data_IF_718406372854
#
_entry.id   IF_718406372854
#
_cell.length_a   1.000
_cell.length_b   1.000
_cell.length_c   1.000
_cell.angle_alpha   90.00
_cell.angle_beta   90.00
_cell.angle_gamma   90.00
#
_symmetry.space_group_name_H-M   'P 1'
#
loop_
_entity.id
_entity.type
_entity.pdbx_description
1 polymer ?
#
# COMPACT_ATOMS: atom_id res chain seq x y z
N UNK A 1 30.06 5.29 0.23
CA UNK A 1 28.88 5.36 1.18
C UNK A 1 28.22 4.69 2.57
N UNK A 2 28.42 5.37 3.72
CA UNK A 2 28.04 4.13 4.64
C UNK A 2 26.64 3.69 4.63
N UNK A 3 26.92 2.76 4.45
CA UNK A 3 25.33 1.61 4.61
C UNK A 3 25.01 1.83 6.21
N UNK A 4 23.64 2.32 5.94
CA UNK A 4 22.50 1.85 7.50
C UNK A 4 22.24 0.70 7.46
N UNK A 5 22.62 0.48 9.04
CA UNK A 5 22.36 -0.69 9.92
C UNK A 5 20.40 -1.08 9.33
N UNK A 6 20.45 -2.45 9.09
CA UNK A 6 18.99 -2.72 9.26
C UNK A 6 18.37 -2.34 10.02
N UNK A 7 16.99 -2.50 9.79
CA UNK A 7 16.23 -2.51 10.95
C UNK A 7 15.48 -1.16 10.71
N UNK A 8 14.02 -1.62 11.74
CA UNK A 8 13.02 -0.20 12.32
C UNK A 8 13.96 0.83 12.44
N UNK A 9 13.54 2.26 12.14
CA UNK A 9 14.14 3.67 12.72
C UNK A 9 13.88 3.74 13.85
N UNK A 10 15.02 4.24 14.94
CA UNK A 10 15.11 4.16 16.23
C UNK A 10 16.12 5.68 16.19
N UNK A 11 16.20 5.84 17.90
CA UNK A 11 17.26 6.59 18.15
C UNK A 11 18.65 6.36 18.01
N UNK A 12 18.74 4.76 18.12
CA UNK A 12 19.92 4.50 18.04
C UNK A 12 20.36 3.84 16.54
N UNK A 13 18.97 4.19 15.67
CA UNK A 13 19.31 3.76 14.34
C UNK A 13 18.10 4.68 13.57
N UNK A 14 19.22 5.94 13.40
CA UNK A 14 18.02 7.45 13.16
C UNK A 14 18.00 7.15 11.37
N UNK A 15 16.54 7.64 11.12
CA UNK A 15 16.48 7.73 9.57
C UNK A 15 17.29 8.73 9.06
N UNK A 16 18.01 8.64 7.80
CA UNK A 16 19.34 9.10 7.19
C UNK A 16 18.88 9.80 5.99
N UNK A 17 19.41 11.09 4.97
CA UNK A 17 19.23 11.34 3.75
C UNK A 17 17.77 11.80 3.18
N UNK A 18 17.31 11.74 2.05
CA UNK A 18 16.09 12.45 1.88
C UNK A 18 14.79 11.47 3.11
N UNK A 19 14.55 10.33 2.95
CA UNK A 19 14.04 10.27 3.84
C UNK A 19 13.83 10.47 5.63
N UNK A 20 14.70 11.22 6.12
CA UNK A 20 14.65 11.92 7.11
C UNK A 20 13.80 13.17 7.05
N UNK A 21 14.17 13.63 5.57
CA UNK A 21 14.00 15.37 5.50
C UNK A 21 12.82 15.02 5.15
N UNK A 22 12.07 14.34 4.24
CA UNK A 22 10.21 13.77 3.73
C UNK A 22 9.90 13.60 5.78
N UNK A 23 9.95 12.85 6.19
CA UNK A 23 9.77 12.60 7.36
C UNK A 23 9.46 13.70 8.79
N UNK A 24 10.35 14.34 8.80
CA UNK A 24 10.49 15.50 9.68
C UNK A 24 9.58 16.80 9.17
N UNK A 25 9.52 16.65 7.83
CA UNK A 25 8.60 17.36 6.72
C UNK A 25 6.73 17.32 7.44
N UNK A 26 7.00 16.07 7.54
CA UNK A 26 5.41 15.48 7.84
C UNK A 26 5.07 14.88 6.31
N UNK A 27 6.04 14.81 5.35
CA UNK A 27 5.21 14.40 4.37
C UNK A 27 5.18 12.71 4.10
N UNK A 28 3.91 12.49 3.20
CA UNK A 28 3.74 11.41 3.45
C UNK A 28 3.35 10.55 1.56
N UNK A 29 4.17 9.48 1.40
CA UNK A 29 3.68 9.07 0.00
C UNK A 29 2.32 8.46 -0.34
N UNK A 30 1.19 8.69 0.68
CA UNK A 30 0.09 8.84 0.31
C UNK A 30 -0.58 9.27 -0.75
N UNK A 31 -0.43 10.59 -0.76
CA UNK A 31 -0.73 11.29 -2.03
C UNK A 31 -0.93 10.19 -3.49
N UNK A 32 0.36 9.64 -3.70
CA UNK A 32 0.67 9.30 -4.51
C UNK A 32 -0.12 8.20 -4.63
N UNK A 33 -1.04 7.98 -4.12
CA UNK A 33 -2.10 6.73 -4.26
C UNK A 33 -3.51 7.05 -4.96
N UNK A 34 -3.54 8.76 -5.12
CA UNK A 34 -4.57 8.86 -5.95
C UNK A 34 -4.18 9.01 -7.66
N UNK A 35 -2.93 8.77 -7.86
CA UNK A 35 -2.09 8.54 -9.16
C UNK A 35 -2.96 6.93 -9.48
N UNK A 36 -3.26 6.10 -9.03
CA UNK A 36 -3.47 4.74 -9.11
C UNK A 36 -5.03 4.63 -9.39
N UNK A 37 -5.76 6.29 -9.06
CA UNK A 37 -7.29 6.31 -9.32
C UNK A 37 -7.68 6.16 -11.01
N UNK A 38 -8.45 5.62 -11.40
CA UNK A 38 -9.22 4.86 -11.16
C UNK A 38 -8.97 3.42 -11.20
N UNK A 39 -7.71 2.69 -11.28
CA UNK A 39 -7.61 1.63 -11.99
C UNK A 39 -8.03 0.85 -10.69
N UNK A 40 -7.78 -0.42 -10.56
CA UNK A 40 -8.21 -1.62 -9.78
C UNK A 40 -6.49 -1.23 -8.67
N UNK A 41 -6.74 -1.30 -7.14
CA UNK A 41 -5.45 -1.75 -6.31
C UNK A 41 -6.03 -2.51 -5.36
N UNK A 42 -4.72 -3.46 -5.07
CA UNK A 42 -4.78 -4.46 -4.33
C UNK A 42 -3.32 -4.19 -3.46
N UNK A 43 -3.89 -3.84 -1.71
CA UNK A 43 -2.70 -4.13 -0.82
C UNK A 43 -2.61 -5.42 -0.55
N UNK A 44 -1.60 -6.24 -0.44
CA UNK A 44 -1.47 -7.48 0.10
C UNK A 44 -0.62 -7.62 1.13
N UNK A 45 -1.03 -6.98 2.17
CA UNK A 45 0.21 -6.31 3.52
C UNK A 45 0.23 -8.06 4.53
N UNK A 46 1.34 -7.69 5.24
CA UNK A 46 2.19 -8.80 5.65
C UNK A 46 2.04 -8.16 7.11
N UNK A 47 3.17 -8.92 8.20
CA UNK A 47 3.31 -9.11 9.20
C UNK A 47 3.63 -7.49 9.60
N UNK A 48 4.48 -6.75 8.67
CA UNK A 48 4.96 -5.31 8.32
C UNK A 48 4.07 -4.59 8.26
N UNK A 49 2.83 -4.76 7.77
CA UNK A 49 1.76 -3.85 7.37
C UNK A 49 0.42 -4.21 8.64
N UNK A 50 0.54 -3.52 9.60
CA UNK A 50 -0.75 -3.38 11.05
C UNK A 50 -2.08 -2.79 10.56
N UNK A 51 -3.00 -2.73 10.91
CA UNK A 51 -4.31 -2.66 10.98
C UNK A 51 -4.43 -0.92 10.26
N UNK A 52 -3.46 0.04 11.30
CA UNK A 52 -3.53 1.58 10.98
C UNK A 52 -2.69 1.87 9.84
N UNK A 53 -2.47 0.94 9.20
CA UNK A 53 -1.62 1.61 7.77
C UNK A 53 -2.92 1.31 6.86
N UNK A 54 -3.77 1.08 6.72
CA UNK A 54 -5.00 0.61 6.19
C UNK A 54 -5.73 2.10 6.12
N UNK A 55 -5.68 2.71 6.93
CA UNK A 55 -6.27 4.25 7.02
C UNK A 55 -5.84 4.93 5.79
N UNK A 56 -4.67 5.11 5.51
CA UNK A 56 -4.15 5.45 3.95
C UNK A 56 -5.10 4.75 3.12
N UNK A 57 -5.71 4.18 2.91
CA UNK A 57 -6.26 3.64 1.38
C UNK A 57 -7.85 4.54 1.90
N UNK A 58 -8.16 5.57 2.64
CA UNK A 58 -9.47 5.90 2.60
C UNK A 58 -9.37 6.83 1.56
N UNK A 59 -8.11 7.88 1.53
CA UNK A 59 -7.99 8.93 0.64
C UNK A 59 -8.19 8.23 -1.21
N UNK A 60 -7.59 7.34 -1.20
CA UNK A 60 -7.94 6.63 -2.63
C UNK A 60 -9.32 6.36 -2.96
N UNK A 61 -10.33 5.77 -2.00
CA UNK A 61 -11.27 5.34 -1.64
C UNK A 61 -12.30 6.55 -2.04
N UNK A 62 -12.21 7.70 -1.39
CA UNK A 62 -12.45 8.87 -1.67
C UNK A 62 -12.41 9.84 -3.19
N UNK A 63 -11.56 9.42 -3.95
CA UNK A 63 -11.16 9.83 -5.04
C UNK A 63 -11.70 9.15 -6.02
N UNK A 64 -11.77 7.79 -5.40
CA UNK A 64 -12.20 6.63 -6.58
C UNK A 64 -13.89 7.30 -6.63
N UNK A 65 -14.36 7.49 -5.25
CA UNK A 65 -16.00 8.13 -5.28
C UNK A 65 -16.35 9.60 -5.54
N UNK A 66 -15.29 9.85 -5.93
CA UNK A 66 -15.72 11.28 -6.50
C UNK A 66 -15.86 11.19 -8.55
N UNK A 67 -15.07 10.31 -8.70
CA UNK A 67 -15.05 9.45 -10.05
C UNK A 67 -16.20 8.30 -10.44
N UNK A 68 -16.98 7.95 -9.77
CA UNK A 68 -17.97 7.33 -9.54
C UNK A 68 -17.74 6.26 -9.79
N UNK A 69 -16.52 5.84 -9.48
CA UNK A 69 -15.87 4.65 -9.67
C UNK A 69 -15.60 3.73 -8.58
N UNK A 70 -16.72 2.33 -7.68
CA UNK A 70 -16.71 1.62 -6.95
C UNK A 70 -15.69 0.43 -6.63
N UNK A 71 -15.23 -0.39 -5.67
CA UNK A 71 -14.56 -1.33 -6.01
C UNK A 71 -13.01 -1.12 -6.89
N UNK A 72 -12.38 -0.54 -6.95
CA UNK A 72 -11.35 0.09 -7.24
C UNK A 72 -9.78 -0.23 -6.12
N UNK A 73 -10.53 0.06 -4.57
CA UNK A 73 -9.36 -0.74 -3.55
C UNK A 73 -9.97 -1.74 -2.53
N UNK A 74 -8.27 -3.07 -2.72
CA UNK A 74 -8.73 -3.85 -1.99
C UNK A 74 -7.29 -3.86 -1.26
N UNK A 75 -7.68 -4.71 -0.02
CA UNK A 75 -6.70 -5.31 0.82
C UNK A 75 -7.10 -6.60 1.47
N UNK A 76 -6.05 -7.26 2.03
CA UNK A 76 -6.20 -8.36 2.52
C UNK A 76 -4.81 -8.39 3.32
N UNK A 77 -5.04 -9.13 4.30
CA UNK A 77 -3.59 -9.37 5.58
C UNK A 77 -3.10 -10.15 5.88
N UNK A 78 -1.92 -10.82 5.74
CA UNK A 78 -1.50 -11.98 6.90
C UNK A 78 -0.73 -12.09 7.90
N UNK A 79 -0.46 -12.97 8.66
CA UNK A 79 0.44 -12.94 9.43
C UNK A 79 1.55 -13.31 9.57
N UNK A 80 2.54 -13.36 8.64
CA UNK A 80 3.66 -13.93 7.80
C UNK A 80 3.94 -13.08 6.71
N UNK A 81 5.19 -12.69 6.23
CA UNK A 81 5.85 -12.14 5.59
C UNK A 81 5.17 -13.16 4.13
N UNK A 82 5.64 -14.23 4.10
CA UNK A 82 5.65 -15.51 2.98
C UNK A 82 3.96 -15.53 2.42
N UNK A 83 3.99 -15.42 1.41
CA UNK A 83 2.54 -15.62 0.58
C UNK A 83 1.78 -16.87 0.94
N UNK A 84 0.96 -17.20 1.30
CA UNK A 84 0.47 -19.01 0.96
C UNK A 84 -0.42 -18.95 0.47
N UNK A 85 -0.80 -20.06 -0.18
CA UNK A 85 -1.74 -20.70 -1.36
C UNK A 85 -2.87 -19.92 -1.35
N UNK A 86 -3.70 -19.81 0.32
CA UNK A 86 -4.81 -19.05 0.10
C UNK A 86 -4.78 -17.54 -0.38
N UNK A 87 -3.49 -16.53 0.28
CA UNK A 87 -3.23 -15.35 -0.15
C UNK A 87 -2.64 -15.06 -1.96
N UNK A 88 -2.09 -16.35 -2.44
CA UNK A 88 -2.33 -16.44 -3.57
C UNK A 88 -3.06 -16.34 -4.19
N UNK A 89 -4.52 -17.20 -4.18
CA UNK A 89 -5.12 -17.68 -5.03
C UNK A 89 -6.31 -16.01 -4.77
N UNK A 90 -6.52 -15.48 -3.70
CA UNK A 90 -7.30 -14.24 -3.50
C UNK A 90 -6.59 -12.98 -4.31
N UNK A 91 -5.07 -13.16 -4.66
CA UNK A 91 -4.32 -12.02 -5.11
C UNK A 91 -4.72 -11.90 -7.04
N UNK A 92 -4.92 -13.80 -7.43
CA UNK A 92 -5.24 -13.94 -8.67
C UNK A 92 -6.32 -13.76 -9.01
N UNK A 93 -7.17 -13.91 -8.07
CA UNK A 93 -8.91 -13.33 -8.27
C UNK A 93 -9.12 -11.98 -8.38
N UNK A 94 -8.10 -11.05 -7.57
CA UNK A 94 -8.07 -10.15 -7.97
C UNK A 94 -7.40 -9.11 -9.39
N UNK A 95 -6.60 -9.77 -9.74
CA UNK A 95 -5.69 -9.44 -11.17
C UNK A 95 -7.04 -10.06 -12.18
N UNK A 96 -7.32 -11.35 -12.02
CA UNK A 96 -8.67 -11.52 -13.21
C UNK A 96 -9.58 -10.38 -13.00
N UNK A 97 -10.23 -10.13 -11.36
CA UNK A 97 -11.44 -9.07 -11.70
C UNK A 97 -11.13 -7.72 -12.35
N UNK A 98 -9.77 -7.46 -12.13
CA UNK A 98 -8.89 -6.01 -12.59
C UNK A 98 -8.77 -6.10 -13.74
N UNK A 99 -8.44 -7.30 -14.44
CA UNK A 99 -8.17 -7.29 -15.94
C UNK A 99 -9.42 -7.92 -16.86
N UNK A 100 -9.71 -8.63 -16.25
CA UNK A 100 -11.31 -8.93 -17.17
C UNK A 100 -12.66 -8.10 -17.38
N UNK A 101 -12.65 -6.75 -16.02
CA UNK A 101 -13.52 -6.04 -16.19
C UNK A 101 -12.58 -4.33 -16.46
N UNK A 102 -11.25 -4.70 -16.87
CA UNK A 102 -10.83 -2.97 -17.31
C UNK A 102 -10.76 -2.83 -18.79
N UNK A 103 -11.51 -3.92 -19.86
CA UNK A 103 -12.03 -3.83 -20.94
C UNK A 103 -13.47 -3.10 -21.43
N UNK A 104 -14.04 -2.50 -20.89
CA UNK A 104 -15.38 -2.20 -20.87
C UNK A 104 -15.43 -0.59 -20.76
#
# INVERSE_FOLDING_TARGET
MTQRKPGVPSAENPRTGLYKELVDAGDNLVDFHALMAPRPVLVSGGTEDPPRNWQALNHLIAVNDLLGQKRRVAMMSRSTHTPTAETLELELAFLEYGLKRGSK
#
